data_IF_061081381723
#
_entry.id   IF_061081381723
#
_cell.length_a   1.000
_cell.length_b   1.000
_cell.length_c   1.000
_cell.angle_alpha   90.00
_cell.angle_beta   90.00
_cell.angle_gamma   90.00
#
_symmetry.space_group_name_H-M   'P 1'
#
loop_
_entity.id
_entity.type
_entity.pdbx_description
1 polymer ?
#
# COMPACT_ATOMS: atom_id res chain seq x y z
N UNK A 1 -9.66 5.11 -10.03
CA UNK A 1 -9.59 5.46 -8.83
C UNK A 1 -8.08 4.87 -8.26
N UNK A 2 -7.34 5.54 -8.66
CA UNK A 2 -5.50 4.77 -7.52
C UNK A 2 -6.13 4.32 -6.37
N UNK A 3 -6.07 3.00 -5.58
CA UNK A 3 -5.74 2.62 -4.38
C UNK A 3 -4.91 3.31 -3.49
N UNK A 4 -4.77 4.51 -2.66
CA UNK A 4 -4.41 4.77 -1.84
C UNK A 4 -4.32 4.89 -0.41
N UNK A 5 -3.60 5.01 0.26
CA UNK A 5 -3.07 4.20 1.86
C UNK A 5 -4.40 5.08 2.71
N UNK A 6 -4.62 6.08 2.63
CA UNK A 6 -6.25 6.27 3.45
C UNK A 6 -6.77 5.81 2.76
N UNK A 7 -7.04 5.76 1.53
CA UNK A 7 -8.71 4.99 0.82
C UNK A 7 -8.93 3.15 1.21
N UNK A 8 -7.30 2.76 0.78
CA UNK A 8 -7.54 1.39 1.58
C UNK A 8 -8.03 1.14 2.90
N UNK A 9 -7.46 2.16 4.33
CA UNK A 9 -7.44 2.00 5.69
C UNK A 9 -9.06 2.38 5.97
N UNK A 10 -9.75 3.14 4.67
CA UNK A 10 -11.42 3.28 4.77
C UNK A 10 -11.95 2.10 4.95
N UNK A 11 -11.61 1.37 4.31
CA UNK A 11 -12.42 -0.23 4.07
C UNK A 11 -11.41 -1.29 4.63
N UNK A 12 -10.90 -0.86 5.65
CA UNK A 12 -10.00 -2.19 6.34
C UNK A 12 -11.47 -2.92 7.01
N UNK A 13 -12.39 -2.55 7.49
CA UNK A 13 -13.60 -2.78 8.36
C UNK A 13 -14.02 -3.88 7.13
N UNK A 14 -14.52 -3.90 5.89
CA UNK A 14 -15.27 -4.58 5.28
C UNK A 14 -14.09 -5.98 4.39
N UNK A 15 -12.75 -5.70 4.37
CA UNK A 15 -11.71 -6.61 4.37
C UNK A 15 -11.63 -7.86 5.51
N UNK A 16 -11.77 -7.33 6.27
CA UNK A 16 -11.61 -8.42 7.85
C UNK A 16 -13.03 -8.50 8.25
N UNK A 17 -14.10 -7.92 7.83
CA UNK A 17 -15.49 -8.58 7.82
C UNK A 17 -15.78 -10.20 6.67
N UNK A 18 -14.84 -9.54 5.96
CA UNK A 18 -15.09 -11.35 4.89
C UNK A 18 -14.00 -12.13 5.25
N UNK A 19 -13.46 -11.87 6.64
CA UNK A 19 -12.83 -13.15 6.93
C UNK A 19 -11.31 -13.04 6.53
N UNK A 20 -10.72 -12.55 5.77
CA UNK A 20 -9.29 -11.99 5.63
C UNK A 20 -8.42 -11.59 6.49
N UNK A 21 -7.44 -11.84 6.71
CA UNK A 21 -6.31 -11.62 7.69
C UNK A 21 -4.84 -11.26 6.83
N UNK A 22 -4.44 -11.02 6.02
CA UNK A 22 -3.24 -10.48 4.93
C UNK A 22 -4.36 -9.98 4.23
N UNK A 23 -3.41 -8.48 3.94
CA UNK A 23 -3.36 -7.69 2.87
C UNK A 23 -2.72 -7.66 2.76
N UNK A 24 -2.14 -8.06 0.88
CA UNK A 24 -1.35 -7.70 -0.27
C UNK A 24 -1.39 -6.79 -1.47
N UNK A 25 -1.02 -5.55 -1.10
CA UNK A 25 -0.94 -4.79 -1.70
C UNK A 25 -0.29 -4.35 -2.95
N UNK A 26 0.15 -4.39 -4.38
CA UNK A 26 0.95 -3.87 -5.50
C UNK A 26 2.08 -2.68 -4.53
N UNK A 27 3.52 -3.45 -5.38
CA UNK A 27 4.02 -2.14 -4.67
C UNK A 27 3.82 -0.64 -5.14
N UNK A 28 3.59 -0.11 -3.63
CA UNK A 28 3.30 1.28 -2.73
C UNK A 28 4.98 2.81 -3.19
N UNK A 29 5.95 2.25 -3.31
CA UNK A 29 7.49 2.42 -3.68
C UNK A 29 7.17 3.90 -4.83
N UNK A 30 7.88 4.51 -4.57
CA UNK A 30 7.91 5.61 -5.83
C UNK A 30 8.28 5.03 -6.64
N UNK A 31 7.55 5.50 -8.18
CA UNK A 31 7.24 5.03 -9.13
C UNK A 31 7.21 5.89 -10.48
N UNK A 32 8.59 7.16 -10.51
CA UNK A 32 8.33 8.47 -11.16
C UNK A 32 8.72 8.27 -12.88
N UNK A 33 8.12 6.89 -13.14
CA UNK A 33 8.33 6.29 -14.39
C UNK A 33 7.23 7.62 -15.32
N UNK A 34 7.97 8.23 -16.43
CA UNK A 34 6.90 8.90 -17.30
C UNK A 34 5.82 8.63 -18.04
N UNK A 35 5.73 7.12 -17.94
CA UNK A 35 4.60 6.13 -18.39
C UNK A 35 4.44 4.36 -17.43
N UNK A 36 3.26 4.66 -17.38
CA UNK A 36 3.16 2.62 -16.80
C UNK A 36 3.29 2.84 -15.60
N UNK A 37 3.91 3.85 -14.84
CA UNK A 37 3.56 4.33 -13.34
C UNK A 37 3.24 4.05 -11.86
N UNK A 38 1.60 3.47 -12.70
CA UNK A 38 0.44 3.02 -11.73
C UNK A 38 0.26 1.62 -11.20
N UNK A 39 1.12 0.53 -11.87
CA UNK A 39 1.83 -0.53 -11.45
C UNK A 39 2.98 -0.82 -10.60
N UNK A 40 3.42 0.07 -9.79
CA UNK A 40 4.52 0.13 -9.02
C UNK A 40 5.89 -0.62 -9.18
N UNK A 41 6.03 -1.49 -10.10
CA UNK A 41 7.37 -2.86 -10.16
C UNK A 41 8.48 -1.57 -11.29
N UNK A 42 8.01 -0.40 -11.45
CA UNK A 42 9.67 0.30 -11.67
C UNK A 42 9.97 1.29 -10.47
N UNK A 43 10.68 0.70 -9.71
CA UNK A 43 10.97 1.68 -8.24
C UNK A 43 12.14 2.70 -8.82
N UNK A 44 11.59 3.95 -8.37
CA UNK A 44 12.49 5.04 -8.39
C UNK A 44 12.97 5.77 -7.48
N UNK A 45 12.70 5.38 -6.58
CA UNK A 45 13.11 5.49 -4.73
C UNK A 45 12.80 4.43 -3.79
N UNK A 46 13.23 3.46 -3.02
CA UNK A 46 13.56 2.43 -2.12
C UNK A 46 12.68 2.77 -1.03
N UNK A 47 12.96 4.29 -0.61
CA UNK A 47 12.42 4.88 0.96
C UNK A 47 11.21 5.14 1.00
N UNK A 48 11.17 5.98 -0.34
CA UNK A 48 9.64 6.58 0.09
C UNK A 48 8.54 5.91 -0.93
N UNK A 49 7.43 5.94 0.27
CA UNK A 49 5.66 5.88 -0.98
C UNK A 49 5.80 6.95 -2.02
N UNK A 50 4.99 6.14 -3.16
CA UNK A 50 4.58 6.92 -4.20
C UNK A 50 4.16 8.11 -3.61
N UNK A 51 4.15 9.35 -3.85
CA UNK A 51 3.34 10.97 -3.41
C UNK A 51 2.07 10.40 -4.00
N UNK A 52 1.64 9.71 -4.72
CA UNK A 52 0.04 9.54 -5.53
C UNK A 52 -0.86 8.46 -4.65
N UNK A 53 0.11 7.87 -3.74
CA UNK A 53 -0.37 6.72 -2.90
C UNK A 53 -0.52 7.41 -1.44
N UNK A 54 0.03 8.10 -1.31
CA UNK A 54 0.49 8.96 -0.09
C UNK A 54 1.49 9.61 0.57
N UNK A 55 2.16 9.54 1.97
CA UNK A 55 3.19 9.56 2.60
C UNK A 55 3.63 8.54 2.99
N UNK A 56 4.87 7.92 3.80
CA UNK A 56 5.36 7.40 4.49
C UNK A 56 4.72 6.63 5.73
N UNK A 57 4.11 7.96 6.78
CA UNK A 57 3.27 8.07 7.40
C UNK A 57 1.81 7.54 7.50
N UNK A 58 1.11 8.09 6.15
CA UNK A 58 0.01 7.10 5.74
C UNK A 58 0.00 5.27 5.65
N UNK A 59 1.43 5.02 5.06
CA UNK A 59 1.14 3.84 5.07
C UNK A 59 1.66 3.34 6.51
N UNK A 60 2.50 3.69 7.36
CA UNK A 60 2.79 3.43 8.54
C UNK A 60 1.06 3.47 9.66
N UNK A 61 0.11 4.36 9.18
CA UNK A 61 -1.30 4.40 9.78
C UNK A 61 -1.99 3.10 9.18
N UNK A 62 -1.73 2.60 7.82
CA UNK A 62 -2.68 1.79 6.96
C UNK A 62 -2.31 0.53 8.12
N UNK A 63 -0.85 0.22 8.02
CA UNK A 63 -0.67 -0.67 8.51
C UNK A 63 -0.82 -1.26 10.46
N UNK A 64 -0.30 0.20 11.11
CA UNK A 64 -0.99 -0.25 12.51
C UNK A 64 -2.68 -0.06 12.19
N UNK A 65 -3.34 0.71 11.51
CA UNK A 65 -5.03 0.49 11.83
C UNK A 65 -5.55 -1.06 10.87
N UNK A 66 -4.46 -1.90 10.35
CA UNK A 66 -4.56 -3.15 9.65
C UNK A 66 -4.57 -4.03 11.17
N UNK A 67 -3.55 -4.20 11.65
CA UNK A 67 -3.29 -4.83 12.86
C UNK A 67 -4.22 -4.59 13.98
N UNK A 68 -4.83 -3.38 14.06
CA UNK A 68 -5.51 -3.18 15.25
C UNK A 68 -7.47 -4.25 14.98
N UNK A 69 -6.95 -4.69 13.67
CA UNK A 69 -8.43 -4.91 13.36
C UNK A 69 -7.92 -6.70 12.67
N UNK A 70 -6.75 -7.11 13.32
CA UNK A 70 -6.57 -8.83 13.11
C UNK A 70 -5.86 -8.74 11.85
N UNK A 71 -5.97 -7.81 10.26
CA UNK A 71 -5.28 -7.75 9.33
C UNK A 71 -3.71 -7.31 9.35
N UNK A 72 -2.89 -8.48 8.60
CA UNK A 72 -1.57 -8.04 8.53
C UNK A 72 -1.42 -7.47 7.23
N UNK A 73 -0.39 -6.94 6.74
CA UNK A 73 0.05 -6.00 5.73
C UNK A 73 1.39 -6.61 4.88
N UNK A 74 1.38 -7.40 4.19
CA UNK A 74 2.40 -7.83 2.89
C UNK A 74 2.75 -6.72 2.38
N UNK A 75 4.41 -6.14 2.23
CA UNK A 75 5.03 -5.72 1.14
C UNK A 75 5.32 -6.24 0.25
N UNK A 76 5.13 -5.98 -0.93
CA UNK A 76 5.28 -6.48 -2.14
C UNK A 76 7.10 -5.53 -2.75
N UNK A 77 7.59 -6.48 -2.75
CA UNK A 77 9.12 -6.00 -3.24
C UNK A 77 9.34 -6.24 -4.30
N UNK A 78 10.52 -5.79 -5.40
CA UNK A 78 11.32 -5.53 -6.38
C UNK A 78 13.32 -5.77 -6.35
N UNK A 79 13.60 -6.92 -6.70
CA UNK A 79 15.02 -6.77 -6.31
C UNK A 79 15.52 -7.28 -7.41
N UNK A 80 15.14 -6.98 -8.66
CA UNK A 80 16.17 -7.54 -10.09
C UNK A 80 16.69 -6.40 -10.14
#
# INVERSE_FOLDING_TARGET
MAATSPGLRAHLDYIAGMGFTQLWPTPLLENAQPAQSYHGYAITDLYHIDPRFGTNADYRALVCQARARGVGVIMDVVLN
#
